data_IF_903014014936
#
_entry.id   IF_903014014936
#
_cell.length_a   1.000
_cell.length_b   1.000
_cell.length_c   1.000
_cell.angle_alpha   90.00
_cell.angle_beta   90.00
_cell.angle_gamma   90.00
#
_symmetry.space_group_name_H-M   'P 1'
#
loop_
_entity.id
_entity.type
_entity.pdbx_description
1 polymer ?
#
# COMPACT_ATOMS: atom_id res chain seq x y z
N UNK A 1 -26.71 -58.49 59.15
CA UNK A 1 -27.90 -58.49 60.09
C UNK A 1 -27.30 -57.61 61.32
N UNK A 2 -26.41 -56.32 61.25
CA UNK A 2 -26.14 -55.18 62.83
C UNK A 2 -27.20 -54.22 62.93
N UNK A 3 -27.73 -53.86 64.19
CA UNK A 3 -28.66 -52.89 64.25
C UNK A 3 -28.03 -51.41 64.40
N UNK A 4 -28.45 -50.57 63.95
CA UNK A 4 -28.15 -48.76 64.88
C UNK A 4 -29.22 -48.33 65.29
N UNK A 5 -29.42 -48.04 66.57
CA UNK A 5 -30.55 -47.11 67.15
C UNK A 5 -30.42 -45.77 66.98
N UNK A 6 -31.60 -45.20 67.15
CA UNK A 6 -31.65 -43.46 67.22
C UNK A 6 -31.36 -42.67 67.83
N UNK A 7 -30.85 -42.01 67.31
CA UNK A 7 -30.30 -40.61 68.69
C UNK A 7 -30.95 -39.60 67.33
N UNK A 8 -32.18 -38.56 67.89
CA UNK A 8 -32.45 -37.57 66.69
C UNK A 8 -31.93 -36.34 67.91
N UNK A 9 -31.60 -35.68 67.32
CA UNK A 9 -31.18 -34.10 67.96
C UNK A 9 -32.37 -32.96 67.11
N UNK A 10 -33.20 -32.50 67.87
CA UNK A 10 -33.98 -31.45 67.66
C UNK A 10 -33.43 -29.75 67.84
N UNK A 11 -32.90 -29.13 66.84
CA UNK A 11 -32.48 -27.77 66.73
C UNK A 11 -34.12 -26.81 66.29
N UNK A 12 -34.35 -25.74 66.78
CA UNK A 12 -35.41 -24.81 66.24
C UNK A 12 -34.42 -23.68 65.68
N UNK A 13 -34.34 -23.81 64.54
CA UNK A 13 -33.83 -22.59 63.22
C UNK A 13 -34.98 -22.30 62.68
N UNK A 14 -35.28 -20.60 62.54
CA UNK A 14 -35.75 -19.66 62.29
C UNK A 14 -36.45 -19.87 60.39
N UNK A 15 -37.44 -20.11 59.94
CA UNK A 15 -37.80 -20.19 58.20
C UNK A 15 -37.72 -18.48 58.69
N UNK A 16 -37.22 -18.09 57.52
CA UNK A 16 -37.57 -16.88 56.17
C UNK A 16 -37.69 -17.65 54.84
N UNK A 17 -38.83 -16.78 54.88
CA UNK A 17 -38.97 -17.88 53.15
C UNK A 17 -38.14 -17.09 52.15
N UNK A 18 -37.42 -17.79 51.26
CA UNK A 18 -36.64 -17.77 50.22
C UNK A 18 -38.20 -18.02 49.14
N UNK A 19 -38.61 -17.10 48.44
CA UNK A 19 -39.10 -17.62 47.07
C UNK A 19 -38.84 -17.96 46.08
N UNK A 20 -38.65 -18.52 45.50
CA UNK A 20 -38.60 -19.41 44.25
C UNK A 20 -37.93 -18.46 43.14
N UNK A 21 -36.24 -18.19 42.82
CA UNK A 21 -35.66 -17.57 42.08
C UNK A 21 -35.98 -17.55 41.05
N UNK A 22 -36.38 -16.31 40.56
CA UNK A 22 -36.56 -16.01 39.18
C UNK A 22 -35.47 -15.96 38.16
N UNK A 23 -34.95 -17.07 37.50
CA UNK A 23 -34.35 -17.68 36.50
C UNK A 23 -33.47 -15.77 35.72
N UNK A 24 -32.41 -15.75 35.83
CA UNK A 24 -31.56 -14.93 34.95
C UNK A 24 -32.12 -15.52 33.74
N UNK A 25 -33.34 -14.32 33.05
CA UNK A 25 -33.15 -14.80 31.16
C UNK A 25 -32.31 -14.15 30.63
N UNK A 26 -31.55 -14.93 30.22
CA UNK A 26 -29.93 -14.98 29.35
C UNK A 26 -30.19 -13.58 28.54
N UNK A 27 -29.17 -12.64 28.24
CA UNK A 27 -28.91 -11.54 27.30
C UNK A 27 -29.16 -11.69 26.42
N UNK A 28 -30.01 -11.03 25.57
CA UNK A 28 -30.25 -11.12 24.40
C UNK A 28 -29.01 -11.31 23.27
N UNK A 29 -28.77 -11.76 23.12
CA UNK A 29 -27.41 -12.15 21.91
C UNK A 29 -27.41 -10.59 21.15
N UNK A 30 -26.67 -10.07 21.19
CA UNK A 30 -26.58 -8.77 20.34
C UNK A 30 -26.98 -9.21 18.85
N UNK A 31 -27.54 -8.65 18.09
CA UNK A 31 -27.71 -8.41 16.57
C UNK A 31 -26.75 -8.27 16.04
N UNK A 32 -26.15 -8.95 14.84
CA UNK A 32 -24.89 -9.19 14.29
C UNK A 32 -24.89 -8.04 13.40
N UNK A 33 -23.93 -6.89 13.67
CA UNK A 33 -23.69 -5.85 12.91
C UNK A 33 -23.42 -5.94 11.27
N UNK A 34 -23.01 -7.08 10.72
CA UNK A 34 -23.05 -7.38 9.32
C UNK A 34 -23.70 -8.42 9.19
N UNK A 35 -24.39 -8.32 8.14
CA UNK A 35 -25.71 -9.14 7.26
C UNK A 35 -25.56 -8.72 5.87
N UNK A 36 -26.38 -9.86 5.13
CA UNK A 36 -26.14 -9.47 3.26
C UNK A 36 -26.63 -8.12 3.10
N UNK A 37 -27.67 -7.59 4.03
CA UNK A 37 -28.34 -6.22 3.69
C UNK A 37 -27.24 -5.19 3.69
N UNK A 38 -26.02 -5.39 4.69
CA UNK A 38 -25.17 -4.19 4.83
C UNK A 38 -24.01 -4.14 3.60
N UNK A 39 -24.40 -5.02 2.63
CA UNK A 39 -23.08 -4.96 1.69
C UNK A 39 -23.93 -4.48 0.25
N UNK A 40 -23.05 -3.67 -0.61
CA UNK A 40 -23.08 -2.97 -1.37
C UNK A 40 -24.62 -3.73 -2.21
N UNK A 41 -25.11 -2.69 -3.26
CA UNK A 41 -25.87 -3.55 -4.06
C UNK A 41 -25.94 -3.07 -5.06
N UNK A 42 -26.80 -3.90 -6.53
CA UNK A 42 -26.60 -3.76 -7.81
C UNK A 42 -26.89 -2.22 -7.87
N UNK A 43 -27.72 -1.43 -7.05
CA UNK A 43 -27.66 -0.45 -7.27
C UNK A 43 -27.03 1.06 -7.01
N UNK A 44 -26.58 0.10 -5.50
CA UNK A 44 -25.20 1.14 -5.52
C UNK A 44 -23.60 1.19 -6.32
N UNK A 45 -23.59 0.45 -7.18
CA UNK A 45 -22.42 0.02 -8.21
C UNK A 45 -22.72 0.72 -9.01
N UNK A 46 -23.90 0.87 -9.73
CA UNK A 46 -24.34 1.70 -11.28
C UNK A 46 -23.89 2.84 -11.32
N UNK A 47 -23.71 3.42 -10.24
CA UNK A 47 -23.08 4.80 -10.36
C UNK A 47 -21.44 4.62 -10.60
N UNK A 48 -20.60 3.73 -10.92
CA UNK A 48 -19.34 3.55 -11.34
C UNK A 48 -19.20 3.26 -13.16
N UNK A 49 -20.38 2.82 -13.10
CA UNK A 49 -20.44 2.63 -14.59
C UNK A 49 -22.60 2.65 -15.24
N UNK A 50 -23.21 3.62 -15.25
CA UNK A 50 -24.14 3.58 -15.63
C UNK A 50 -24.85 2.63 -16.68
N UNK A 51 -23.87 2.35 -17.42
CA UNK A 51 -24.45 1.73 -18.76
C UNK A 51 -24.01 -0.02 -18.49
N UNK A 52 -23.36 0.14 -17.92
CA UNK A 52 -23.22 -1.69 -17.66
C UNK A 52 -23.84 -2.49 -16.73
N UNK A 53 -24.86 -3.61 -17.31
CA UNK A 53 -25.64 -4.76 -16.83
C UNK A 53 -25.16 -5.56 -15.57
N UNK A 54 -25.09 -4.57 -14.65
CA UNK A 54 -24.64 -5.41 -12.93
C UNK A 54 -25.31 -6.05 -12.27
N UNK A 55 -24.65 -7.40 -12.06
CA UNK A 55 -25.43 -8.22 -11.06
C UNK A 55 -24.57 -8.49 -10.17
N UNK A 56 -25.11 -8.90 -9.17
CA UNK A 56 -25.00 -10.25 -8.15
C UNK A 56 -24.51 -11.20 -8.43
N UNK A 57 -22.99 -11.78 -8.12
CA UNK A 57 -22.32 -12.60 -8.53
C UNK A 57 -22.19 -13.90 -7.49
N UNK A 58 -22.07 -13.10 -6.51
CA UNK A 58 -21.85 -13.85 -5.34
C UNK A 58 -22.32 -12.93 -3.70
N UNK A 59 -22.78 -13.71 -2.63
CA UNK A 59 -22.55 -13.08 -1.41
C UNK A 59 -22.49 -14.80 -1.05
N UNK A 60 -21.41 -14.59 0.54
CA UNK A 60 -21.32 -15.47 1.34
C UNK A 60 -21.09 -14.53 2.69
N UNK A 61 -21.29 -15.59 3.59
CA UNK A 61 -21.26 -14.89 5.13
C UNK A 61 -19.39 -16.40 5.55
N UNK A 62 -19.37 -16.33 5.07
CA UNK A 62 -18.40 -17.76 5.32
C UNK A 62 -17.17 -17.83 4.12
N UNK A 63 -15.79 -17.48 4.65
CA UNK A 63 -14.50 -17.38 3.93
C UNK A 63 -13.91 -18.58 3.88
N UNK A 64 -13.50 -19.55 2.58
CA UNK A 64 -12.64 -20.23 2.46
C UNK A 64 -11.70 -20.35 1.29
N UNK A 65 -11.07 -20.87 0.71
CA UNK A 65 -9.95 -20.85 -0.46
C UNK A 65 -10.30 -20.55 -1.75
N UNK A 66 -11.56 -20.56 -1.88
CA UNK A 66 -11.96 -20.31 -3.36
C UNK A 66 -12.96 -19.21 -3.70
N UNK A 67 -12.80 -18.13 -1.77
CA UNK A 67 -13.10 -16.84 -1.48
C UNK A 67 -12.23 -15.66 -2.47
N UNK A 68 -13.29 -15.18 -3.57
CA UNK A 68 -12.17 -14.13 -3.97
C UNK A 68 -12.06 -13.34 -2.46
N UNK A 69 -10.67 -12.40 -2.61
CA UNK A 69 -9.97 -11.60 -2.12
C UNK A 69 -9.52 -10.19 -2.85
N UNK A 70 -9.81 -9.10 -2.21
CA UNK A 70 -9.33 -7.74 -2.80
C UNK A 70 -7.80 -7.78 -3.26
N UNK A 71 -7.29 -7.10 -3.48
CA UNK A 71 -5.97 -6.98 -4.51
C UNK A 71 -5.16 -6.06 -3.49
N UNK A 72 -3.68 -6.71 -3.53
CA UNK A 72 -2.89 -6.20 -2.40
C UNK A 72 -3.16 -6.15 -0.97
N UNK A 73 -4.20 -7.54 -0.64
CA UNK A 73 -4.31 -7.85 1.01
C UNK A 73 -4.35 -8.69 0.97
N UNK A 74 -3.93 -8.98 2.16
CA UNK A 74 -3.73 -10.80 2.69
C UNK A 74 -4.96 -10.66 4.41
N UNK A 75 -5.91 -10.33 3.73
CA UNK A 75 -6.79 -10.20 5.22
C UNK A 75 -6.68 -11.06 6.39
N UNK A 76 -5.85 -12.15 6.35
CA UNK A 76 -5.80 -13.64 7.02
C UNK A 76 -4.45 -13.32 8.00
N UNK A 77 -3.65 -12.54 7.34
CA UNK A 77 -1.99 -12.51 7.46
C UNK A 77 -1.89 -12.68 9.04
N UNK A 78 -0.48 -13.16 10.00
CA UNK A 78 -0.38 -13.39 10.90
C UNK A 78 -0.51 -12.16 11.50
N UNK A 79 -0.88 -11.93 12.68
CA UNK A 79 -1.49 -10.69 13.23
C UNK A 79 -2.53 -9.91 13.36
N UNK A 80 -3.39 -9.89 12.14
CA UNK A 80 -4.57 -9.56 12.09
C UNK A 80 -5.10 -10.00 12.94
N UNK A 81 -6.51 -9.63 13.73
CA UNK A 81 -7.32 -10.00 14.90
C UNK A 81 -8.34 -10.87 14.24
N UNK A 82 -8.85 -11.80 14.61
CA UNK A 82 -9.92 -12.51 14.08
C UNK A 82 -11.65 -12.20 14.22
N UNK A 83 -11.70 -11.72 12.97
CA UNK A 83 -13.17 -10.82 12.66
C UNK A 83 -13.84 -11.74 13.66
N UNK A 84 -14.98 -11.35 14.19
CA UNK A 84 -16.41 -12.62 14.30
C UNK A 84 -17.30 -13.05 13.24
N UNK A 85 -17.45 -11.94 12.98
CA UNK A 85 -17.94 -12.51 11.42
C UNK A 85 -17.62 -11.86 10.09
N UNK A 86 -17.75 -12.27 9.00
CA UNK A 86 -17.52 -11.56 7.47
C UNK A 86 -18.12 -11.53 6.48
N UNK A 87 -18.48 -11.23 5.94
CA UNK A 87 -19.10 -10.92 4.77
C UNK A 87 -18.70 -10.56 3.42
N UNK A 88 -19.03 -11.36 2.52
CA UNK A 88 -18.28 -10.92 0.89
C UNK A 88 -19.13 -10.63 0.34
N UNK A 89 -19.11 -9.71 -0.73
CA UNK A 89 -20.10 -9.72 -1.97
C UNK A 89 -19.50 -9.23 -3.44
N UNK A 90 -19.49 -9.80 -4.33
CA UNK A 90 -19.01 -9.64 -5.75
C UNK A 90 -20.04 -9.15 -6.66
N UNK A 91 -19.85 -8.20 -6.97
CA UNK A 91 -20.94 -7.73 -8.33
C UNK A 91 -20.21 -7.67 -9.56
N UNK A 92 -20.51 -7.50 -10.54
CA UNK A 92 -19.93 -7.96 -12.21
C UNK A 92 -20.69 -6.93 -13.35
N UNK A 93 -20.30 -6.45 -13.66
CA UNK A 93 -20.52 -5.35 -14.88
C UNK A 93 -20.75 -6.37 -16.00
N UNK A 94 -21.53 -7.24 -16.88
CA UNK A 94 -21.35 -7.72 -17.31
C UNK A 94 -20.98 -9.12 -17.37
N UNK A 95 -20.43 -10.07 -18.39
CA UNK A 95 -20.19 -11.12 -18.78
C UNK A 95 -18.38 -10.37 -17.92
N UNK A 96 -17.38 -9.65 -18.04
CA UNK A 96 -16.45 -9.61 -17.62
C UNK A 96 -15.81 -9.99 -16.47
N UNK A 97 -15.43 -10.91 -15.87
CA UNK A 97 -15.32 -10.88 -14.53
C UNK A 97 -14.07 -9.93 -14.15
N UNK A 98 -13.16 -9.83 -14.82
CA UNK A 98 -12.18 -8.25 -14.30
C UNK A 98 -12.77 -6.99 -14.32
N UNK A 99 -14.61 -6.60 -14.43
CA UNK A 99 -14.96 -5.55 -14.63
C UNK A 99 -15.98 -5.86 -13.36
N UNK A 100 -15.28 -5.78 -12.18
CA UNK A 100 -16.28 -6.54 -10.99
C UNK A 100 -15.82 -5.09 -10.39
N UNK A 101 -17.03 -5.16 -8.96
CA UNK A 101 -16.57 -4.66 -7.27
C UNK A 101 -16.95 -5.87 -6.10
N UNK A 102 -15.85 -6.01 -5.75
CA UNK A 102 -15.90 -6.90 -4.53
C UNK A 102 -15.56 -6.42 -3.09
N UNK A 103 -16.93 -6.83 -2.32
CA UNK A 103 -16.86 -5.60 -1.27
C UNK A 103 -16.78 -6.83 0.00
N UNK A 104 -16.13 -6.63 1.01
CA UNK A 104 -15.91 -7.37 1.97
C UNK A 104 -16.07 -6.57 3.49
N UNK A 105 -16.93 -7.24 4.11
CA UNK A 105 -17.23 -6.60 5.46
C UNK A 105 -16.44 -7.21 6.89
N UNK A 106 -15.73 -6.76 7.29
CA UNK A 106 -15.29 -7.57 8.46
C UNK A 106 -15.69 -6.59 10.18
N UNK A 107 -16.57 -7.36 10.85
CA UNK A 107 -17.01 -7.12 12.35
C UNK A 107 -15.84 -7.96 12.93
N UNK A 108 -15.02 -7.09 14.32
CA UNK A 108 -14.41 -7.59 15.21
C UNK A 108 -14.84 -7.40 16.52
N UNK A 109 -14.35 -8.32 17.89
CA UNK A 109 -14.69 -8.11 18.76
C UNK A 109 -14.81 -6.30 19.43
N UNK A 110 -13.70 -5.78 19.02
CA UNK A 110 -13.28 -4.56 19.53
C UNK A 110 -13.49 -3.69 17.91
N UNK A 111 -13.95 -1.96 18.68
CA UNK A 111 -13.05 -0.67 17.97
C UNK A 111 -11.68 -0.83 17.77
N UNK A 112 -10.79 -1.46 18.79
CA UNK A 112 -9.43 -1.70 18.83
C UNK A 112 -8.68 -2.74 17.83
N UNK A 113 -9.45 -3.93 18.33
CA UNK A 113 -9.08 -4.48 16.88
C UNK A 113 -9.62 -4.31 15.74
N UNK A 114 -10.42 -3.63 15.52
CA UNK A 114 -10.68 -3.39 14.11
C UNK A 114 -9.81 -2.24 13.40
N UNK A 115 -9.24 -0.95 14.57
CA UNK A 115 -8.14 -0.46 14.62
C UNK A 115 -6.98 -1.25 14.27
N UNK A 116 -6.45 -2.25 15.23
CA UNK A 116 -5.12 -2.84 14.61
C UNK A 116 -5.51 -3.48 13.37
N UNK A 117 -6.60 -4.31 12.94
CA UNK A 117 -6.13 -5.19 11.84
C UNK A 117 -6.52 -3.74 10.22
N UNK A 118 -7.25 -2.66 10.62
CA UNK A 118 -6.91 -1.69 9.79
C UNK A 118 -5.84 -0.84 9.36
N UNK A 119 -5.00 -0.50 10.86
CA UNK A 119 -3.05 -0.43 10.45
C UNK A 119 -2.39 -1.51 9.70
N UNK A 120 -2.78 -2.47 10.27
CA UNK A 120 -1.80 -3.59 9.13
C UNK A 120 -2.37 -3.96 7.78
N UNK A 121 -3.60 -3.55 7.68
CA UNK A 121 -4.24 -3.63 6.24
C UNK A 121 -3.48 -2.32 5.28
N UNK A 122 -3.79 -1.49 6.16
CA UNK A 122 -2.93 0.05 5.43
C UNK A 122 -1.45 -0.15 5.14
N UNK A 123 -0.65 -0.76 5.91
CA UNK A 123 0.36 -1.02 5.24
C UNK A 123 0.73 -2.31 4.31
N UNK A 124 0.05 -3.53 4.34
CA UNK A 124 -0.09 -3.67 3.04
C UNK A 124 -0.89 -3.62 1.53
N UNK A 125 -1.66 -2.90 1.84
CA UNK A 125 -1.92 -1.83 0.61
C UNK A 125 -0.66 -0.33 0.44
N UNK A 126 -0.11 -0.35 1.25
CA UNK A 126 1.37 0.52 1.16
C UNK A 126 2.37 -0.29 0.74
N UNK A 127 2.94 -1.33 0.61
CA UNK A 127 3.55 -2.85 0.25
C UNK A 127 2.61 -3.31 -0.99
N UNK A 128 1.92 -3.81 -1.30
CA UNK A 128 1.17 -4.37 -2.32
C UNK A 128 2.02 -5.35 -2.82
N UNK A 129 2.54 -6.42 -1.72
CA UNK A 129 3.29 -7.74 -2.15
C UNK A 129 2.91 -9.04 -3.21
N UNK A 130 1.72 -8.32 -3.81
CA UNK A 130 1.27 -9.08 -5.46
C UNK A 130 2.50 -9.13 -6.13
N UNK A 131 2.75 -10.37 -6.75
CA UNK A 131 4.13 -10.28 -7.31
C UNK A 131 4.42 -9.84 -9.01
N UNK A 132 3.41 -8.97 -9.17
CA UNK A 132 3.66 -8.60 -10.63
C UNK A 132 2.08 -6.74 -10.44
N UNK A 133 2.27 -6.66 -9.26
CA UNK A 133 1.29 -5.18 -8.99
C UNK A 133 2.14 -4.13 -9.46
N UNK A 134 1.60 -2.92 -9.54
CA UNK A 134 2.04 -1.39 -9.89
C UNK A 134 1.45 -0.64 -9.32
N UNK A 135 1.76 -0.17 -7.65
CA UNK A 135 1.18 1.09 -7.45
C UNK A 135 1.07 2.32 -7.59
N UNK A 136 -0.03 2.41 -8.82
CA UNK A 136 -0.18 3.50 -9.55
C UNK A 136 -0.54 4.64 -8.52
N UNK A 137 -1.00 4.74 -7.68
CA UNK A 137 -1.87 5.74 -6.85
C UNK A 137 -2.04 5.71 -5.52
N UNK A 138 -1.78 6.48 -4.45
CA UNK A 138 -2.61 6.52 -3.45
C UNK A 138 -3.64 7.25 -3.00
N UNK A 139 -4.40 7.33 -2.27
CA UNK A 139 -5.79 7.69 -2.00
C UNK A 139 -6.01 8.51 -0.33
N UNK A 140 -6.18 9.55 -0.39
CA UNK A 140 -6.50 10.56 0.76
C UNK A 140 -8.05 10.73 0.85
N UNK A 141 -8.39 10.09 1.85
CA UNK A 141 -9.98 9.63 1.92
C UNK A 141 -10.71 10.41 3.00
N UNK A 142 -11.40 11.29 3.15
CA UNK A 142 -11.96 11.53 4.25
C UNK A 142 -13.77 11.65 4.24
N UNK A 143 -14.48 12.07 5.30
CA UNK A 143 -16.10 11.38 5.07
C UNK A 143 -16.47 10.36 5.04
N UNK A 144 -15.42 9.23 5.93
CA UNK A 144 -15.83 7.83 5.61
C UNK A 144 -15.30 7.05 6.51
N UNK A 145 -16.43 7.26 8.14
CA UNK A 145 -16.17 6.55 8.80
C UNK A 145 -14.71 6.92 10.19
N UNK A 146 -14.57 6.26 10.77
CA UNK A 146 -13.38 6.82 11.94
C UNK A 146 -11.78 7.06 11.01
N UNK A 147 -11.50 5.96 10.24
CA UNK A 147 -10.23 5.86 9.31
C UNK A 147 -10.58 5.05 8.01
N UNK A 148 -9.75 6.26 6.94
CA UNK A 148 -10.10 5.32 5.78
C UNK A 148 -8.59 5.48 4.72
N UNK A 149 -8.57 4.71 4.01
CA UNK A 149 -7.28 4.51 3.12
C UNK A 149 -7.42 4.08 1.61
N UNK A 150 -6.58 4.16 0.81
CA UNK A 150 -6.73 2.91 -0.40
C UNK A 150 -5.47 3.59 -1.61
N UNK A 151 -5.06 2.57 -2.41
CA UNK A 151 -4.47 2.57 -3.56
C UNK A 151 -5.23 2.16 -4.54
N UNK A 152 -4.67 2.45 -5.45
CA UNK A 152 -4.80 2.35 -6.97
C UNK A 152 -3.34 1.44 -7.07
N UNK A 153 -4.02 0.10 -7.78
CA UNK A 153 -3.01 -1.20 -8.30
C UNK A 153 -3.58 -1.64 -10.20
N UNK A 154 -2.41 -1.72 -10.33
CA UNK A 154 -2.40 -2.12 -11.72
C UNK A 154 -1.54 -3.51 -11.61
N UNK A 155 -2.36 -4.65 -12.22
CA UNK A 155 -1.37 -6.04 -12.32
C UNK A 155 -1.56 -5.99 -13.53
N UNK A 156 -0.65 -5.78 -13.73
CA UNK A 156 0.85 -5.65 -14.94
C UNK A 156 0.60 -7.27 -16.03
N UNK A 157 0.07 -8.17 -15.50
CA UNK A 157 -0.22 -9.17 -16.76
C UNK A 157 -0.28 -8.64 -18.46
N UNK A 158 -0.69 -9.58 -19.58
CA UNK A 158 -0.83 -9.24 -20.73
C UNK A 158 -1.80 -8.16 -21.46
N UNK A 159 -2.75 -8.30 -20.27
CA UNK A 159 -3.77 -7.32 -20.33
C UNK A 159 -3.49 -6.80 -18.82
N UNK A 160 -3.59 -5.62 -18.81
CA UNK A 160 -3.81 -4.66 -17.38
C UNK A 160 -4.74 -4.69 -16.80
N UNK A 161 -5.02 -4.84 -15.76
CA UNK A 161 -6.08 -5.09 -14.68
C UNK A 161 -6.33 -4.13 -13.83
N UNK A 162 -6.51 -3.02 -13.70
CA UNK A 162 -6.71 -1.95 -12.90
C UNK A 162 -7.48 -2.03 -12.00
N UNK A 163 -6.96 -1.93 -10.57
CA UNK A 163 -7.56 -1.53 -9.30
C UNK A 163 -7.53 -0.76 -8.70
N UNK A 164 -8.91 -0.30 -8.15
CA UNK A 164 -8.78 0.71 -6.77
C UNK A 164 -9.65 -0.26 -5.68
N UNK A 165 -7.98 0.11 -4.83
CA UNK A 165 -8.54 -1.28 -3.41
C UNK A 165 -8.87 0.31 -2.54
N UNK A 166 -10.14 0.67 -1.63
CA UNK A 166 -10.03 1.19 -0.07
C UNK A 166 -11.06 0.23 1.00
N UNK A 167 -10.21 0.58 1.94
CA UNK A 167 -10.74 0.34 3.11
C UNK A 167 -11.21 1.32 4.42
N UNK A 168 -12.50 1.35 4.70
CA UNK A 168 -12.53 2.11 6.04
C UNK A 168 -13.26 1.43 7.03
N UNK A 169 -12.90 2.50 8.47
CA UNK A 169 -13.00 1.56 9.21
C UNK A 169 -14.58 2.57 10.25
N UNK A 170 -15.40 1.51 10.77
CA UNK A 170 -16.00 2.60 11.70
C UNK A 170 -16.13 1.81 12.80
N UNK A 171 -15.92 2.40 13.95
CA UNK A 171 -15.75 1.28 15.63
C UNK A 171 -15.56 -0.01 15.10
N UNK A 172 -16.04 -0.75 15.42
CA UNK A 172 -15.67 -2.73 15.59
C UNK A 172 -15.70 -3.04 14.30
N UNK A 173 -16.27 -2.00 13.07
CA UNK A 173 -16.66 -2.78 11.65
C UNK A 173 -15.25 -2.26 10.43
N UNK A 174 -14.80 -3.03 9.82
CA UNK A 174 -14.21 -2.54 8.91
C UNK A 174 -14.78 -3.06 7.48
N UNK A 175 -14.73 -1.65 6.45
CA UNK A 175 -15.19 -2.16 5.03
C UNK A 175 -14.10 -2.19 4.04
N UNK A 176 -13.45 -2.64 3.26
CA UNK A 176 -12.63 -2.91 1.85
C UNK A 176 -13.45 -3.32 0.34
N UNK A 177 -13.32 -2.51 -0.11
CA UNK A 177 -13.94 -1.99 -1.83
C UNK A 177 -13.17 -2.32 -2.61
N UNK A 178 -12.55 -3.16 -3.63
CA UNK A 178 -11.88 -3.47 -4.49
C UNK A 178 -12.48 -3.67 -6.17
N UNK A 179 -12.28 -2.20 -6.25
CA UNK A 179 -13.19 -1.89 -7.76
C UNK A 179 -12.25 -2.50 -8.94
N UNK A 180 -12.43 -2.98 -9.50
CA UNK A 180 -11.84 -3.83 -10.68
C UNK A 180 -12.56 -3.37 -12.50
N UNK A 181 -11.07 -2.58 -13.26
CA UNK A 181 -12.17 -2.93 -14.85
C UNK A 181 -10.63 -2.91 -15.40
N UNK A 182 -10.14 -3.94 -16.46
CA UNK A 182 -9.83 -3.86 -17.77
C UNK A 182 -8.98 -2.28 -18.40
N UNK A 183 -7.92 -2.22 -18.50
CA UNK A 183 -6.96 -1.48 -18.89
C UNK A 183 -7.67 0.67 -18.95
N UNK A 184 -8.85 0.19 -17.94
CA UNK A 184 -9.16 1.97 -16.99
C UNK A 184 -9.16 1.42 -15.89
N UNK A 185 -8.87 2.62 -15.12
CA UNK A 185 -8.69 2.23 -13.28
C UNK A 185 -10.17 3.31 -13.33
N UNK A 186 -10.83 2.17 -11.96
CA UNK A 186 -11.83 2.84 -10.98
C UNK A 186 -11.75 4.07 -10.99
N UNK A 187 -12.54 5.02 -10.52
CA UNK A 187 -12.43 6.44 -9.62
C UNK A 187 -12.55 6.18 -8.38
N UNK A 188 -11.64 7.02 -7.80
CA UNK A 188 -11.58 6.53 -6.22
C UNK A 188 -12.71 7.38 -5.26
N UNK A 189 -12.66 8.23 -6.11
CA UNK A 189 -13.72 9.19 -5.47
C UNK A 189 -15.24 8.58 -5.70
N UNK A 190 -15.61 7.75 -6.78
CA UNK A 190 -16.54 7.30 -6.78
C UNK A 190 -16.85 6.08 -5.39
N UNK A 191 -15.22 5.15 -6.07
CA UNK A 191 -15.30 4.03 -4.53
C UNK A 191 -15.40 4.59 -3.58
N UNK A 192 -14.92 5.61 -2.95
CA UNK A 192 -15.05 6.57 -1.87
C UNK A 192 -16.23 6.84 -1.37
N UNK A 193 -17.01 7.15 -2.57
CA UNK A 193 -18.91 7.48 -1.88
C UNK A 193 -19.36 5.82 -1.48
N UNK A 194 -18.66 4.95 -2.39
CA UNK A 194 -19.45 3.29 -2.17
C UNK A 194 -19.04 2.91 -0.82
N UNK A 195 -18.01 3.16 -0.05
CA UNK A 195 -17.41 3.18 1.14
C UNK A 195 -18.43 3.60 2.16
N UNK A 196 -18.69 5.13 1.45
CA UNK A 196 -19.43 5.91 2.50
C UNK A 196 -21.24 5.20 2.68
N UNK A 197 -21.53 4.48 1.58
CA UNK A 197 -23.10 4.07 1.74
C UNK A 197 -23.39 2.81 2.62
N UNK A 198 -21.83 1.92 2.59
CA UNK A 198 -21.69 0.58 3.25
C UNK A 198 -21.55 1.14 4.70
N UNK A 199 -20.44 2.16 5.24
CA UNK A 199 -20.44 2.63 6.40
C UNK A 199 -21.61 3.28 7.19
N UNK A 200 -22.40 3.95 5.91
CA UNK A 200 -23.44 4.59 6.49
C UNK A 200 -24.83 3.14 6.96
N UNK A 201 -25.03 2.59 6.54
CA UNK A 201 -25.48 1.31 7.09
C UNK A 201 -24.99 0.62 8.36
N UNK A 202 -23.97 0.62 8.61
CA UNK A 202 -23.27 -0.30 9.75
C UNK A 202 -22.53 1.17 10.90
N UNK A 203 -22.74 1.81 10.45
CA UNK A 203 -21.87 3.06 11.33
C UNK A 203 -22.25 2.70 12.59
N UNK A 204 -23.83 3.34 13.51
CA UNK A 204 -24.33 3.69 14.71
C UNK A 204 -24.01 2.10 15.40
N UNK A 205 -24.44 1.02 14.65
CA UNK A 205 -24.37 -0.55 15.52
C UNK A 205 -23.11 -1.02 15.70
N UNK A 206 -22.02 -0.56 15.07
CA UNK A 206 -20.73 -0.99 15.24
C UNK A 206 -19.91 0.20 16.02
N UNK A 207 -20.71 1.17 16.40
CA UNK A 207 -19.94 2.26 17.43
C UNK A 207 -19.25 3.23 17.06
N UNK A 208 -18.91 3.66 15.77
CA UNK A 208 -17.91 4.53 15.15
C UNK A 208 -18.70 5.62 14.16
N UNK A 209 -18.32 6.25 13.43
CA UNK A 209 -18.51 7.20 12.92
C UNK A 209 -19.29 7.20 11.62
N UNK A 210 -20.07 7.55 11.17
CA UNK A 210 -20.93 7.84 10.02
C UNK A 210 -20.04 8.22 8.85
N UNK A 211 -20.41 7.82 7.69
CA UNK A 211 -20.03 9.22 6.79
C UNK A 211 -20.88 10.01 6.44
N UNK A 212 -19.75 10.79 6.26
CA UNK A 212 -20.36 12.47 6.29
C UNK A 212 -19.24 12.96 5.25
N UNK A 213 -20.06 13.59 3.96
CA UNK A 213 -19.57 13.85 2.56
C UNK A 213 -18.58 12.79 2.27
N UNK A 214 -18.58 11.88 2.18
CA UNK A 214 -17.51 11.05 1.33
C UNK A 214 -16.61 11.81 -0.07
N UNK A 215 -14.85 11.69 0.29
CA UNK A 215 -14.31 12.55 -0.75
C UNK A 215 -13.51 11.44 -0.37
N UNK A 216 -12.08 11.73 -2.21
CA UNK A 216 -10.90 11.10 -2.03
C UNK A 216 -10.29 12.40 -2.99
N UNK A 217 -9.05 12.21 -2.81
CA UNK A 217 -7.96 12.67 -4.03
C UNK A 217 -6.65 11.99 -3.75
N UNK A 218 -5.93 11.82 -5.07
CA UNK A 218 -4.61 11.60 -5.09
C UNK A 218 -4.21 12.06 -4.28
N UNK A 219 -3.20 11.12 -3.96
CA UNK A 219 -2.21 11.41 -2.62
C UNK A 219 -1.07 9.77 -2.84
N UNK A 220 -0.27 10.32 -1.68
CA UNK A 220 0.89 8.72 -1.59
C UNK A 220 0.15 7.86 -1.35
N UNK A 221 0.82 6.49 -1.57
CA UNK A 221 0.31 5.05 -0.85
C UNK A 221 0.66 5.25 0.35
N UNK A 222 -0.39 4.23 1.67
CA UNK A 222 0.38 4.20 2.66
C UNK A 222 1.73 3.34 3.18
N UNK A 223 2.43 3.96 3.83
CA UNK A 223 3.60 3.13 4.23
C UNK A 223 3.66 1.66 4.37
N UNK A 224 4.99 1.47 4.02
CA UNK A 224 5.66 -0.27 3.68
C UNK A 224 5.47 -0.74 5.57
N UNK A 225 5.33 -1.79 5.34
CA UNK A 225 5.28 -2.77 6.83
C UNK A 225 6.75 -2.54 7.09
N UNK A 226 7.41 -2.69 6.65
CA UNK A 226 9.27 -2.99 7.17
C UNK A 226 9.97 -1.51 7.12
N UNK A 227 10.06 -0.79 5.29
CA UNK A 227 11.06 0.13 5.35
C UNK A 227 10.68 1.39 4.23
N UNK A 228 9.78 1.72 5.30
CA UNK A 228 8.67 2.86 5.05
C UNK A 228 9.24 4.07 3.85
N UNK A 229 10.54 4.54 4.65
CA UNK A 229 11.21 5.67 3.93
C UNK A 229 11.57 4.79 2.60
N UNK A 230 11.52 3.89 2.33
CA UNK A 230 11.82 2.95 0.15
C UNK A 230 10.90 3.06 -0.01
N UNK A 231 11.73 2.81 -1.45
CA UNK A 231 10.07 2.30 -2.53
C UNK A 231 9.69 0.56 -1.97
N UNK A 232 8.47 0.48 -2.38
CA UNK A 232 7.80 -1.07 -2.44
C UNK A 232 8.35 -2.00 -3.91
N UNK A 233 8.59 -2.88 -3.63
CA UNK A 233 8.37 -3.37 -5.11
C UNK A 233 7.68 -3.18 -6.13
N UNK A 234 5.84 -2.98 -5.58
CA UNK A 234 5.17 -2.26 -6.31
C UNK A 234 5.17 -1.35 -6.65
N UNK A 235 6.49 0.18 -6.50
CA UNK A 235 6.42 1.24 -6.77
C UNK A 235 7.39 1.54 -8.50
N UNK A 236 7.81 0.33 -8.22
CA UNK A 236 8.49 -0.15 -9.80
C UNK A 236 7.55 -0.89 -11.05
N UNK A 237 7.38 -0.13 -12.36
CA UNK A 237 6.82 -0.70 -13.17
C UNK A 237 7.34 -1.59 -13.99
N UNK A 238 6.88 -2.93 -14.58
CA UNK A 238 7.37 -3.73 -15.55
C UNK A 238 7.94 -2.95 -16.15
N UNK A 239 9.34 -3.20 -16.86
CA UNK A 239 9.89 -2.81 -18.82
C UNK A 239 9.12 -3.42 -19.56
N UNK A 240 8.84 -5.08 -19.34
CA UNK A 240 8.27 -6.11 -20.79
C UNK A 240 6.93 -6.34 -20.17
N UNK A 241 6.09 -5.83 -20.93
CA UNK A 241 4.68 -6.50 -20.66
C UNK A 241 4.41 -7.98 -20.46
N UNK A 242 4.03 -8.11 -18.96
CA UNK A 242 3.29 -9.26 -18.65
C UNK A 242 4.54 -10.11 -17.84
N UNK A 243 5.77 -9.85 -17.89
CA UNK A 243 7.01 -10.56 -17.53
C UNK A 243 7.78 -9.64 -16.35
N UNK A 244 7.94 -10.06 -15.57
CA UNK A 244 9.29 -9.48 -14.83
C UNK A 244 8.70 -9.15 -13.31
N UNK A 245 9.38 -9.43 -12.50
CA UNK A 245 8.93 -9.36 -10.92
C UNK A 245 10.19 -8.53 -9.94
N UNK A 246 10.30 -7.68 -9.63
CA UNK A 246 11.09 -7.24 -9.06
C UNK A 246 10.39 -7.61 -7.23
N UNK A 247 12.25 -7.77 -6.48
CA UNK A 247 12.68 -7.86 -5.60
C UNK A 247 13.47 -6.97 -4.65
N UNK A 248 12.94 -6.46 -3.75
CA UNK A 248 13.88 -5.46 -3.00
C UNK A 248 15.00 -6.83 -2.05
N UNK A 249 16.48 -6.10 -1.71
CA UNK A 249 17.20 -6.72 -1.02
C UNK A 249 16.42 -6.58 1.03
N UNK A 250 16.87 -6.79 1.67
CA UNK A 250 17.55 -6.03 2.95
C UNK A 250 17.88 -4.50 3.24
N UNK A 251 17.56 -3.73 3.76
CA UNK A 251 18.33 -2.27 3.79
C UNK A 251 19.88 -2.39 4.83
N UNK A 252 20.87 -2.35 3.91
CA UNK A 252 21.79 -2.10 4.30
C UNK A 252 22.64 -0.64 4.65
N UNK A 253 23.23 -0.34 6.05
CA UNK A 253 23.78 0.59 6.31
C UNK A 253 25.36 0.90 6.21
N UNK A 254 25.73 -0.16 5.05
CA UNK A 254 27.28 -0.14 4.92
C UNK A 254 27.07 -1.04 3.63
N UNK A 255 27.67 0.04 2.51
CA UNK A 255 27.73 -0.60 0.90
C UNK A 255 28.99 -0.15 0.02
N UNK A 256 28.91 -0.39 -1.15
CA UNK A 256 29.51 -0.16 -1.99
C UNK A 256 28.94 0.92 -2.84
N UNK A 257 29.29 2.21 -3.59
CA UNK A 257 28.79 2.87 -3.82
C UNK A 257 28.96 2.71 -5.53
N UNK A 258 27.49 2.21 -5.83
CA UNK A 258 27.78 1.95 -7.85
C UNK A 258 27.65 3.26 -8.27
N UNK A 259 27.52 4.28 -9.48
CA UNK A 259 27.53 4.52 -9.73
C UNK A 259 27.56 5.20 -10.79
N UNK A 260 26.87 5.91 -12.13
CA UNK A 260 27.59 6.71 -13.32
C UNK A 260 28.73 6.92 -13.76
N UNK A 261 29.72 7.57 -12.51
CA UNK A 261 30.50 8.04 -12.42
C UNK A 261 30.66 9.45 -12.76
N UNK A 262 29.54 9.88 -13.19
CA UNK A 262 29.48 11.35 -13.33
C UNK A 262 28.68 12.07 -12.10
N UNK A 263 28.66 11.63 -10.85
CA UNK A 263 28.70 11.92 -9.57
C UNK A 263 29.73 12.92 -8.67
N UNK A 264 30.55 12.84 -8.93
CA UNK A 264 31.62 13.42 -8.59
C UNK A 264 32.03 12.77 -7.47
N UNK A 265 31.35 12.21 -6.27
CA UNK A 265 31.53 11.82 -5.04
C UNK A 265 31.01 10.14 -5.02
N UNK A 266 31.72 9.41 -4.01
CA UNK A 266 31.30 8.19 -3.17
C UNK A 266 30.29 8.68 -2.32
N UNK A 267 29.01 7.91 -2.26
CA UNK A 267 27.87 7.74 -1.37
C UNK A 267 27.98 7.72 -0.17
N UNK A 268 28.68 6.37 -0.51
CA UNK A 268 29.12 5.41 0.62
C UNK A 268 30.10 5.79 1.58
N UNK A 269 30.87 6.92 1.47
CA UNK A 269 31.87 7.64 1.93
C UNK A 269 32.20 8.86 2.13
N UNK A 270 30.89 9.61 1.53
CA UNK A 270 31.35 11.07 1.44
C UNK A 270 30.43 11.84 2.90
N UNK A 271 31.49 12.83 3.25
CA UNK A 271 31.44 13.51 4.26
C UNK A 271 29.91 14.22 4.45
N UNK A 272 29.55 13.97 6.05
CA UNK A 272 28.80 15.08 6.24
C UNK A 272 27.24 14.37 7.11
N UNK A 273 26.39 13.00 6.19
CA UNK A 273 25.88 12.81 6.36
C UNK A 273 25.99 11.91 8.02
N UNK A 274 24.74 11.79 8.40
CA UNK A 274 24.93 11.17 10.19
C UNK A 274 24.45 9.86 10.10
N UNK A 275 23.92 9.39 8.92
CA UNK A 275 23.03 8.26 8.45
C UNK A 275 23.11 7.67 7.11
N UNK A 276 23.48 6.70 6.65
CA UNK A 276 23.16 5.91 5.19
C UNK A 276 22.65 5.03 5.12
N UNK A 277 21.75 4.75 4.04
CA UNK A 277 21.25 3.72 3.96
C UNK A 277 20.60 3.21 2.37
N UNK A 278 21.15 1.98 2.19
CA UNK A 278 21.00 1.67 0.69
C UNK A 278 20.39 0.16 0.63
N UNK A 279 19.64 0.27 -0.55
CA UNK A 279 18.25 -0.72 -0.63
C UNK A 279 18.31 -0.93 -2.00
N UNK A 280 18.93 -2.42 -2.94
CA UNK A 280 18.59 -2.81 -4.00
C UNK A 280 17.29 -3.11 -5.04
N UNK A 281 17.16 -3.20 -5.75
CA UNK A 281 16.07 -3.84 -6.28
C UNK A 281 16.10 -4.45 -7.45
N UNK A 282 15.49 -5.71 -7.44
CA UNK A 282 16.51 -7.14 -8.46
C UNK A 282 15.06 -7.21 -9.31
N UNK A 283 15.23 -6.86 -10.69
CA UNK A 283 14.21 -7.46 -12.05
C UNK A 283 14.81 -9.05 -11.58
N UNK A 284 13.56 -9.53 -11.81
CA UNK A 284 13.92 -11.64 -12.03
C UNK A 284 12.54 -11.57 -12.89
N UNK A 285 12.74 -13.26 -13.39
CA UNK A 285 11.47 -13.65 -14.55
C UNK A 285 11.46 -12.55 -15.89
N UNK A 286 11.99 -11.41 -15.82
CA UNK A 286 12.34 -11.34 -17.62
C UNK A 286 13.69 -11.27 -18.02
N UNK A 287 13.48 -12.66 -19.62
CA UNK A 287 14.69 -12.74 -20.31
C UNK A 287 15.11 -11.51 -21.18
N UNK A 288 14.20 -10.13 -21.54
CA UNK A 288 14.99 -9.42 -21.91
C UNK A 288 15.56 -8.74 -21.05
N UNK A 289 15.55 -8.44 -19.72
CA UNK A 289 16.64 -8.09 -18.82
C UNK A 289 18.26 -8.45 -18.99
N UNK A 290 19.01 -7.44 -18.66
CA UNK A 290 20.51 -8.15 -19.23
C UNK A 290 21.07 -8.89 -17.44
N UNK A 291 21.48 -10.29 -17.94
CA UNK A 291 21.68 -10.89 -17.49
C UNK A 291 22.37 -10.52 -16.18
N UNK A 292 22.16 -10.95 -15.15
CA UNK A 292 22.73 -11.21 -13.98
C UNK A 292 22.94 -9.44 -13.21
N UNK A 293 22.17 -8.32 -13.40
CA UNK A 293 22.97 -7.06 -12.69
C UNK A 293 21.71 -5.87 -13.00
N UNK A 294 20.50 -6.40 -13.51
CA UNK A 294 19.66 -5.18 -13.93
C UNK A 294 18.82 -4.64 -12.79
N UNK A 295 18.77 -3.56 -12.18
CA UNK A 295 18.19 -3.38 -10.83
C UNK A 295 18.34 -1.94 -10.59
N UNK A 296 17.58 -1.66 -9.88
CA UNK A 296 17.52 0.21 -9.21
C UNK A 296 18.13 -0.03 -7.61
N UNK A 297 18.88 1.11 -7.21
CA UNK A 297 19.63 0.90 -6.20
C UNK A 297 18.89 2.47 -6.01
N UNK A 298 18.89 2.51 -4.36
CA UNK A 298 18.45 3.59 -4.24
C UNK A 298 19.65 3.60 -2.55
N UNK A 299 19.58 4.93 -2.66
CA UNK A 299 20.16 5.05 -1.72
C UNK A 299 19.48 6.57 -0.32
N UNK A 300 19.31 6.37 0.80
CA UNK A 300 19.12 7.59 1.19
C UNK A 300 20.27 8.05 2.20
N UNK A 301 20.72 9.13 2.37
CA UNK A 301 21.33 10.23 2.93
C UNK A 301 20.71 10.83 3.74
N UNK A 302 20.92 11.17 5.23
CA UNK A 302 20.51 11.71 6.41
C UNK A 302 21.51 12.71 6.84
N UNK A 303 21.31 14.33 6.55
CA UNK A 303 22.52 15.02 6.92
C UNK A 303 21.55 15.49 8.40
N UNK A 304 22.36 16.05 9.25
CA UNK A 304 22.25 17.14 10.39
C UNK A 304 21.37 18.01 10.69
N UNK A 305 21.32 18.70 9.19
CA UNK A 305 20.55 19.62 8.86
C UNK A 305 20.06 19.60 7.47
N UNK A 306 19.78 20.56 6.86
CA UNK A 306 19.11 21.31 5.77
C UNK A 306 20.65 21.62 5.00
N UNK A 307 20.86 22.53 5.67
CA UNK A 307 22.25 23.19 4.92
C UNK A 307 23.11 22.24 4.27
N UNK A 308 23.55 20.72 4.70
CA UNK A 308 24.66 20.42 4.56
C UNK A 308 23.83 19.07 3.34
N UNK A 309 22.34 19.15 3.64
CA UNK A 309 21.79 17.95 2.10
C UNK A 309 21.88 19.23 1.09
N UNK A 310 21.74 20.08 1.38
CA UNK A 310 21.37 21.06 -0.38
C UNK A 310 22.98 21.40 -0.37
N UNK A 311 23.61 21.25 0.28
CA UNK A 311 25.57 21.35 -0.03
C UNK A 311 25.88 19.82 -1.08
N UNK A 312 25.05 18.85 -0.64
CA UNK A 312 25.07 17.61 -1.46
C UNK A 312 24.99 17.24 -2.70
N UNK A 313 23.36 18.33 -2.73
CA UNK A 313 22.42 17.99 -3.72
C UNK A 313 23.48 19.00 -4.97
N UNK A 314 23.18 20.13 -4.77
CA UNK A 314 24.58 21.43 -5.09
C UNK A 314 25.74 20.60 -6.02
N UNK A 315 26.40 19.94 -5.00
CA UNK A 315 27.65 18.99 -6.13
C UNK A 315 27.49 18.43 -6.52
N UNK A 316 26.73 17.16 -6.12
CA UNK A 316 26.23 15.98 -7.08
C UNK A 316 25.90 16.93 -8.43
N UNK A 317 24.80 17.92 -8.80
CA UNK A 317 24.03 18.19 -9.90
C UNK A 317 25.04 19.04 -10.63
N UNK A 318 25.67 19.73 -9.85
CA UNK A 318 27.23 20.62 -10.35
C UNK A 318 28.27 19.39 -11.29
N UNK A 319 28.47 18.30 -10.56
CA UNK A 319 29.38 17.50 -11.32
C UNK A 319 28.28 16.25 -12.24
N UNK A 320 27.38 16.18 -12.49
CA UNK A 320 26.36 15.57 -13.10
C UNK A 320 26.62 16.13 -14.56
N UNK A 321 25.87 17.25 -14.09
CA UNK A 321 25.99 18.42 -15.43
C UNK A 321 27.28 18.72 -16.73
N UNK A 322 28.54 18.79 -15.24
CA UNK A 322 29.64 19.57 -15.87
C UNK A 322 30.75 17.92 -16.37
N UNK A 323 29.67 16.82 -16.37
CA UNK A 323 30.47 15.51 -16.66
C UNK A 323 30.90 15.33 -18.35
N UNK A 324 30.60 15.92 -18.51
CA UNK A 324 30.84 15.74 -20.36
C UNK A 324 31.93 16.53 -20.18
N UNK A 325 32.66 17.65 -19.86
CA UNK A 325 33.66 18.48 -19.91
C UNK A 325 34.64 17.95 -19.52
N UNK A 326 34.51 16.77 -18.34
CA UNK A 326 35.64 16.58 -17.11
C UNK A 326 35.96 14.70 -18.00
N UNK A 327 34.45 14.03 -18.49
CA UNK A 327 34.70 12.76 -19.01
C UNK A 327 34.32 12.82 -20.57
N UNK A 328 35.01 12.83 -21.77
CA UNK A 328 35.05 12.88 -22.77
C UNK A 328 34.01 11.56 -23.22
N UNK A 329 34.21 10.44 -22.60
CA UNK A 329 33.51 9.44 -22.89
C UNK A 329 31.73 9.78 -22.51
N UNK A 330 31.70 10.46 -21.18
CA UNK A 330 29.92 10.67 -21.09
C UNK A 330 29.31 11.23 -21.96
N UNK A 331 28.16 11.46 -22.02
CA UNK A 331 26.80 12.40 -22.23
C UNK A 331 25.55 12.23 -21.39
N UNK A 332 25.43 13.10 -20.98
CA UNK A 332 24.39 13.66 -19.94
C UNK A 332 23.33 14.71 -20.73
N UNK A 333 22.28 13.66 -20.29
CA UNK A 333 20.52 14.13 -20.82
C UNK A 333 19.77 14.38 -19.50
N UNK A 334 19.89 15.58 -19.15
CA UNK A 334 18.64 16.02 -18.30
C UNK A 334 17.52 16.41 -18.88
N UNK A 335 16.96 15.47 -17.66
CA UNK A 335 15.35 15.03 -17.53
C UNK A 335 14.69 15.90 -16.82
N UNK A 336 13.09 15.61 -16.63
CA UNK A 336 12.46 16.64 -15.93
C UNK A 336 12.70 16.88 -14.45
N UNK A 337 12.33 18.13 -13.98
CA UNK A 337 12.56 18.37 -12.67
C UNK A 337 11.45 17.82 -11.83
N UNK A 338 11.76 17.47 -10.63
CA UNK A 338 10.41 17.10 -9.50
C UNK A 338 10.54 18.42 -8.80
N UNK A 339 9.11 18.53 -8.93
CA UNK A 339 8.56 19.61 -7.30
C UNK A 339 7.42 19.26 -7.56
N UNK A 340 7.26 18.70 -5.97
CA UNK A 340 5.76 18.56 -5.49
C UNK A 340 5.95 18.32 -3.79
N UNK A 341 4.35 17.88 -3.89
CA UNK A 341 4.19 17.89 -1.79
C UNK A 341 4.03 16.56 -1.78
N UNK A 342 4.50 15.89 -0.29
CA UNK A 342 4.01 14.85 -0.17
C UNK A 342 3.67 15.56 1.47
N UNK A 343 2.95 15.16 2.56
CA UNK A 343 2.42 14.96 3.70
C UNK A 343 3.14 16.59 4.37
N UNK A 344 2.23 17.81 3.96
CA UNK A 344 3.27 18.80 3.55
C UNK A 344 4.76 19.52 3.25
N UNK A 345 5.54 18.20 3.04
CA UNK A 345 6.62 18.43 2.75
C UNK A 345 7.42 18.78 0.99
N UNK A 346 7.77 19.32 1.01
CA UNK A 346 8.44 19.59 -0.14
C UNK A 346 9.64 18.32 -0.46
N UNK A 347 9.15 18.13 -1.65
CA UNK A 347 10.28 17.50 -2.48
C UNK A 347 10.73 17.42 -4.03
N UNK A 348 12.05 17.86 -3.78
CA UNK A 348 12.29 18.69 -5.12
C UNK A 348 13.56 17.65 -5.69
N UNK A 349 13.88 17.54 -6.64
CA UNK A 349 14.61 17.03 -7.15
C UNK A 349 15.14 17.22 -9.25
N UNK A 350 15.76 15.85 -9.51
CA UNK A 350 15.41 16.04 -10.90
C UNK A 350 16.38 14.82 -11.09
N UNK A 351 15.92 14.36 -12.83
CA UNK A 351 16.53 12.95 -12.92
C UNK A 351 17.58 13.27 -14.33
N UNK A 352 18.40 12.40 -14.57
CA UNK A 352 19.18 12.39 -15.72
C UNK A 352 18.87 11.02 -16.38
N UNK A 353 19.66 11.03 -17.57
CA UNK A 353 20.01 9.73 -18.58
C UNK A 353 21.47 9.88 -18.92
N UNK A 354 22.11 9.00 -17.86
CA UNK A 354 23.85 9.40 -18.44
C UNK A 354 24.23 8.10 -19.28
N UNK A 355 25.16 8.38 -20.68
CA UNK A 355 25.77 6.83 -21.01
C UNK A 355 27.01 7.68 -21.18
N UNK A 356 28.10 6.35 -20.78
CA UNK A 356 29.23 6.47 -20.81
C UNK A 356 29.53 4.91 -21.81
N UNK A 357 30.36 5.93 -22.74
CA UNK A 357 31.28 5.12 -23.43
C UNK A 357 32.75 4.19 -23.07
N UNK A 358 32.46 2.56 -22.80
CA UNK A 358 33.18 2.05 -22.39
C UNK A 358 34.11 1.41 -23.06
N UNK A 359 33.79 1.04 -24.02
CA UNK A 359 34.71 1.16 -25.53
C UNK A 359 34.27 1.43 -26.82
N UNK A 360 35.27 1.27 -28.00
CA UNK A 360 34.78 1.87 -29.18
C UNK A 360 33.27 1.29 -29.46
N UNK A 361 32.85 0.42 -29.34
CA UNK A 361 31.39 -0.42 -29.81
C UNK A 361 30.52 -0.32 -28.54
N UNK A 362 30.96 -0.59 -27.07
CA UNK A 362 30.40 -0.42 -25.79
C UNK A 362 30.05 0.98 -25.60
N UNK A 363 28.26 1.23 -24.99
CA UNK A 363 28.06 2.10 -24.26
C UNK A 363 27.16 1.64 -23.29
N UNK A 364 27.51 2.28 -22.12
CA UNK A 364 26.42 1.61 -20.57
C UNK A 364 25.45 3.34 -20.60
N UNK A 365 24.27 2.78 -20.53
CA UNK A 365 23.55 4.03 -20.29
C UNK A 365 23.20 3.76 -18.55
N UNK A 366 22.62 4.88 -17.95
CA UNK A 366 22.26 4.94 -16.82
C UNK A 366 20.75 6.04 -16.68
N UNK A 367 19.97 5.21 -16.01
CA UNK A 367 19.18 6.69 -15.13
C UNK A 367 19.47 6.83 -13.81
N UNK A 368 19.42 7.90 -13.57
CA UNK A 368 19.92 8.98 -12.36
C UNK A 368 18.34 9.63 -11.68
N UNK A 369 18.32 9.15 -10.63
CA UNK A 369 17.64 10.02 -10.11
C UNK A 369 17.92 11.16 -8.46
N UNK A 370 18.02 12.73 -8.36
CA UNK A 370 18.38 13.12 -7.12
C UNK A 370 17.06 14.09 -6.66
N UNK A 371 17.07 13.28 -5.24
CA UNK A 371 15.84 13.86 -4.98
C UNK A 371 16.17 14.42 -3.26
N UNK A 372 15.50 15.35 -2.72
CA UNK A 372 15.47 16.18 -1.20
C UNK A 372 14.15 16.32 -0.95
N UNK A 373 14.25 15.79 0.27
CA UNK A 373 12.83 16.13 1.25
C UNK A 373 13.69 16.18 2.26
N UNK A 374 13.36 17.78 2.67
CA UNK A 374 14.20 18.78 4.02
C UNK A 374 15.77 18.42 3.82
N UNK A 375 15.87 17.48 5.58
CA UNK A 375 17.86 17.54 5.18
C UNK A 375 17.81 16.00 5.05
N UNK A 376 17.64 15.59 3.81
CA UNK A 376 17.27 13.97 3.28
C UNK A 376 17.74 13.75 2.01
N UNK A 377 18.76 13.22 1.56
CA UNK A 377 19.01 13.15 0.09
C UNK A 377 18.97 11.79 -0.54
N UNK A 378 17.68 11.58 -1.74
CA UNK A 378 17.58 9.95 -1.97
C UNK A 378 18.43 10.29 -3.48
N UNK A 379 19.46 9.00 -3.68
CA UNK A 379 19.81 9.15 -4.95
C UNK A 379 19.03 7.87 -5.49
N UNK A 380 18.58 7.86 -6.48
CA UNK A 380 17.93 6.10 -7.17
C UNK A 380 18.51 6.35 -8.59
N UNK A 381 18.99 4.65 -8.72
CA UNK A 381 19.82 5.12 -10.16
C UNK A 381 19.66 3.35 -11.25
N UNK A 382 19.67 3.60 -12.19
CA UNK A 382 19.39 1.73 -12.52
C UNK A 382 20.81 2.06 -14.33
N UNK A 383 21.17 0.97 -14.07
CA UNK A 383 22.04 0.61 -15.89
C UNK A 383 20.66 0.40 -16.07
N UNK A 384 21.10 0.73 -17.42
CA UNK A 384 19.85 0.09 -18.53
C UNK A 384 20.52 0.21 -19.68
N UNK A 385 19.79 -1.03 -20.78
CA UNK A 385 19.86 -1.02 -21.82
C UNK A 385 19.68 0.09 -23.24
N UNK A 386 19.99 -0.03 -24.57
CA UNK A 386 19.39 0.64 -25.30
C UNK A 386 18.08 -0.31 -25.87
N UNK A 387 17.33 -1.38 -25.41
CA UNK A 387 16.61 -1.55 -25.97
C UNK A 387 15.70 -2.04 -24.42
N UNK A 388 16.28 -1.96 -23.08
CA UNK A 388 15.65 -2.77 -22.29
C UNK A 388 15.72 -1.40 -20.84
N UNK A 389 14.68 -0.57 -20.84
CA UNK A 389 14.92 0.66 -20.25
C UNK A 389 13.28 1.15 -19.64
N UNK A 390 13.38 1.92 -18.55
CA UNK A 390 12.40 2.68 -18.11
C UNK A 390 12.25 4.22 -19.97
N UNK A 391 10.78 4.32 -19.89
CA UNK A 391 10.67 5.79 -20.65
C UNK A 391 11.29 7.06 -19.12
N UNK A 392 11.17 8.02 -20.03
CA UNK A 392 11.57 9.21 -18.81
C UNK A 392 10.32 9.86 -17.80
N UNK A 393 9.37 9.81 -17.85
CA UNK A 393 7.85 9.49 -17.60
C UNK A 393 7.68 8.58 -16.00
N UNK A 394 8.31 7.31 -16.52
CA UNK A 394 8.35 6.19 -15.61
C UNK A 394 9.54 6.52 -14.91
N UNK A 395 10.70 6.67 -14.85
CA UNK A 395 12.16 7.22 -13.81
C UNK A 395 11.70 8.75 -13.55
N UNK A 396 11.06 9.03 -13.86
CA UNK A 396 10.81 10.68 -12.84
C UNK A 396 9.62 10.21 -11.86
N UNK A 397 8.73 9.36 -12.23
CA UNK A 397 7.90 8.93 -11.46
C UNK A 397 8.06 7.81 -10.33
N UNK A 398 9.75 7.35 -10.68
CA UNK A 398 9.91 6.29 -9.51
C UNK A 398 11.20 7.27 -8.52
N UNK A 399 11.75 8.35 -9.30
CA UNK A 399 12.57 9.35 -8.39
C UNK A 399 11.58 10.19 -7.42
N UNK A 400 10.57 10.56 -7.85
CA UNK A 400 9.08 11.20 -7.56
C UNK A 400 8.88 10.00 -6.32
N UNK A 401 8.63 9.42 -6.09
CA UNK A 401 8.60 8.14 -5.70
C UNK A 401 8.79 8.08 -4.12
N UNK A 402 10.12 7.99 -4.60
CA UNK A 402 11.25 7.69 -3.92
C UNK A 402 11.14 8.91 -2.62
N UNK A 403 11.06 10.41 -2.94
CA UNK A 403 10.73 11.04 -2.38
C UNK A 403 9.73 11.24 -1.08
N UNK A 404 8.35 10.64 -2.11
CA UNK A 404 7.14 10.52 -1.43
C UNK A 404 7.16 9.86 0.06
N UNK A 405 7.62 8.51 -0.67
CA UNK A 405 7.67 7.79 0.52
C UNK A 405 8.85 7.97 2.08
N UNK A 406 9.64 8.81 1.77
CA UNK A 406 10.47 9.34 2.48
C UNK A 406 9.64 10.50 3.33
N UNK A 407 8.53 11.44 2.79
CA UNK A 407 8.11 12.32 3.39
C UNK A 407 6.77 11.98 4.07
N UNK A 408 6.62 10.49 3.93
CA UNK A 408 5.24 10.23 4.95
C UNK A 408 6.28 9.85 6.15
N UNK A 409 7.56 9.35 6.43
CA UNK A 409 8.09 9.02 7.58
C UNK A 409 8.42 10.40 8.62
N UNK A 410 8.94 11.91 7.70
CA UNK A 410 9.10 13.09 7.89
C UNK A 410 7.91 13.37 8.84
#
# INVERSE_FOLDING_TARGET
>A
MIAVVTTAVLLRGRITGQGPGAGQSPSPTATPVLTPASMLTVDDVRSLDSKAAWAEILTQERVDADTPRPTCLVLDAQGVPLAQSTVVRKLQAGNDANNSVLHEAFQFASADDAKSATDLWSKQLGDCSRPIALLANGWTISGVGDAATGVTAIVQDKTAINHTVQLSRSGSVVHVIDASKPQATPDGTAVAKLLGTVVGRTCQAAGGACADNPSASSGVPPQTASNPEFLANADLPRITAGTGRWGGTDVATTFDFFGSQCEGKDLATVAGPESRKHRAYLLQEDAAAPEGTFGVDEYILTYPDKGGADGLVKDITASINGCEKNMLTAKVEQGAAIDTKANNKAITGRVWTITQQVDQNTKQRYRVGLVQVDRTVIYTMIPTGQSFDFNNDQWKGIAERAGQRLATTL
#
